data_IF_999657203300
#
_entry.id   IF_999657203300
#
_cell.length_a   1.000
_cell.length_b   1.000
_cell.length_c   1.000
_cell.angle_alpha   90.00
_cell.angle_beta   90.00
_cell.angle_gamma   90.00
#
_symmetry.space_group_name_H-M   'P 1'
#
loop_
_entity.id
_entity.type
_entity.pdbx_description
1 polymer ?
#
# COMPACT_ATOMS: atom_id res chain seq x y z
N UNK A 1 -6.07 -19.08 22.35
CA UNK A 1 -5.03 -18.41 22.24
C UNK A 1 -5.20 -17.07 21.41
N UNK A 2 -4.75 -16.48 21.94
CA UNK A 2 -4.99 -14.64 21.56
C UNK A 2 -3.86 -14.75 20.82
N UNK A 3 -4.11 -14.66 19.13
CA UNK A 3 -3.21 -13.45 17.91
C UNK A 3 -2.98 -12.01 18.29
N UNK A 4 -1.65 -11.58 18.06
CA UNK A 4 -1.51 -9.82 18.02
C UNK A 4 -1.11 -9.72 16.60
N UNK A 5 -1.81 -8.69 16.21
CA UNK A 5 -1.89 -8.19 14.62
C UNK A 5 -0.31 -7.14 14.91
N UNK A 6 0.53 -6.86 14.35
CA UNK A 6 1.12 -5.77 14.12
C UNK A 6 1.12 -5.10 12.74
N UNK A 7 0.58 -4.19 12.97
CA UNK A 7 0.07 -2.97 11.81
C UNK A 7 1.41 -1.94 11.35
N UNK A 8 1.43 -1.51 10.25
CA UNK A 8 2.37 -0.78 9.86
C UNK A 8 3.83 -1.37 9.76
N UNK A 9 4.03 -2.46 9.87
CA UNK A 9 5.60 -3.37 9.39
C UNK A 9 6.04 -3.15 7.91
N UNK A 10 7.00 -3.15 7.68
CA UNK A 10 7.51 -2.70 6.33
C UNK A 10 8.89 -4.51 6.43
N UNK A 11 8.57 -5.17 7.22
CA UNK A 11 9.32 -6.77 7.36
C UNK A 11 8.45 -7.56 8.03
N UNK A 12 8.33 -8.59 7.51
CA UNK A 12 7.68 -10.26 7.44
C UNK A 12 8.42 -10.96 8.70
N UNK A 13 8.41 -10.86 9.94
CA UNK A 13 8.84 -11.83 11.05
C UNK A 13 8.89 -13.03 11.00
N UNK A 14 7.26 -13.97 10.36
CA UNK A 14 6.96 -15.05 10.75
C UNK A 14 6.88 -15.62 11.81
N UNK A 15 6.32 -14.78 12.75
CA UNK A 15 6.30 -15.71 14.02
C UNK A 15 4.89 -15.85 14.03
N UNK A 16 4.44 -17.07 14.71
CA UNK A 16 3.33 -18.15 14.94
C UNK A 16 2.04 -17.32 15.37
N UNK A 17 2.30 -16.35 16.70
CA UNK A 17 1.09 -15.78 17.42
C UNK A 17 0.84 -14.57 16.81
N UNK A 18 1.48 -14.04 15.89
CA UNK A 18 1.71 -12.57 15.37
C UNK A 18 1.61 -13.00 13.57
N UNK A 19 0.19 -12.28 13.61
CA UNK A 19 -0.53 -11.40 12.65
C UNK A 19 0.09 -10.38 12.30
N UNK A 20 0.86 -10.32 11.04
CA UNK A 20 1.47 -9.05 10.48
C UNK A 20 1.08 -8.83 9.14
N UNK A 21 0.43 -6.92 9.24
CA UNK A 21 0.19 -6.90 8.11
C UNK A 21 1.40 -5.88 7.68
N UNK A 22 1.91 -6.30 6.28
CA UNK A 22 3.77 -5.43 5.74
C UNK A 22 3.08 -4.43 4.73
N UNK A 23 3.48 -3.39 4.96
CA UNK A 23 2.94 -2.24 3.94
C UNK A 23 3.98 -2.60 2.72
N UNK A 24 3.27 -3.00 1.56
CA UNK A 24 3.99 -3.57 0.35
C UNK A 24 3.64 -2.39 -0.74
N UNK A 25 4.58 -1.68 -1.43
CA UNK A 25 4.87 -0.79 -2.73
C UNK A 25 3.77 -1.78 -4.08
N UNK A 26 3.68 -0.63 -4.94
CA UNK A 26 3.39 -1.86 -6.57
C UNK A 26 4.42 -2.05 -6.73
N UNK A 27 5.69 -1.46 -6.81
CA UNK A 27 7.35 -1.07 -7.95
C UNK A 27 7.81 -2.46 -6.91
N UNK A 28 7.44 -2.85 -5.77
CA UNK A 28 8.13 -3.96 -4.64
C UNK A 28 7.28 -4.93 -4.36
N UNK A 29 6.67 -5.64 -4.48
CA UNK A 29 5.30 -6.57 -4.69
C UNK A 29 5.92 -7.97 -4.44
N UNK A 30 6.17 -8.42 -2.98
CA UNK A 30 6.59 -9.29 -2.89
C UNK A 30 5.20 -10.80 -2.27
N UNK A 31 5.08 -11.40 -3.60
CA UNK A 31 3.97 -12.46 -3.62
C UNK A 31 4.11 -13.39 -2.44
N UNK A 32 5.23 -13.39 -1.66
CA UNK A 32 5.48 -14.51 -0.27
C UNK A 32 4.67 -14.37 0.87
N UNK A 33 4.29 -12.85 1.00
CA UNK A 33 4.00 -12.48 2.45
C UNK A 33 2.26 -12.25 2.42
N UNK A 34 2.26 -13.37 3.59
CA UNK A 34 0.73 -13.82 3.74
C UNK A 34 -0.63 -12.59 3.75
N UNK A 35 0.08 -11.47 4.36
CA UNK A 35 -1.20 -10.32 4.75
C UNK A 35 -0.32 -9.06 4.20
N UNK A 36 -1.11 -8.07 3.60
CA UNK A 36 -0.10 -6.76 3.38
C UNK A 36 -1.41 -5.62 3.01
N UNK A 37 -0.73 -4.46 3.22
CA UNK A 37 -1.91 -3.47 2.97
C UNK A 37 -0.73 -3.21 1.70
N UNK A 38 -1.22 -2.32 0.57
CA UNK A 38 -0.58 -1.71 -0.63
C UNK A 38 -1.04 -0.60 -0.96
N UNK A 39 -0.28 0.58 -1.02
CA UNK A 39 -0.41 1.85 -1.71
C UNK A 39 0.98 2.42 -2.38
N UNK A 40 0.63 3.47 -2.59
CA UNK A 40 1.85 4.63 -3.03
C UNK A 40 1.73 5.88 -1.54
N UNK A 41 3.10 5.89 -1.25
CA UNK A 41 3.45 6.82 -0.38
C UNK A 41 3.39 8.07 -0.57
N UNK A 42 3.47 9.26 -0.11
CA UNK A 42 3.57 10.57 -1.14
C UNK A 42 4.72 10.80 -1.48
N UNK A 43 5.66 10.44 -0.68
CA UNK A 43 7.21 10.40 -0.83
C UNK A 43 8.12 9.78 -2.37
N UNK A 44 7.17 8.53 -2.79
CA UNK A 44 7.60 7.74 -3.64
C UNK A 44 7.00 7.56 -5.12
N UNK A 45 6.11 9.04 -5.04
CA UNK A 45 5.29 9.54 -6.23
C UNK A 45 6.51 9.31 -7.38
N UNK A 46 6.05 8.75 -8.36
CA UNK A 46 7.10 8.94 -9.42
C UNK A 46 6.62 8.94 -10.99
N UNK A 47 6.29 9.58 -11.67
CA UNK A 47 5.06 10.19 -12.98
C UNK A 47 5.55 8.85 -13.91
N UNK A 48 6.55 8.45 -14.17
CA UNK A 48 7.21 7.86 -15.61
C UNK A 48 6.52 6.28 -14.48
N UNK A 49 6.33 5.97 -13.57
CA UNK A 49 5.66 4.55 -13.00
C UNK A 49 4.57 4.71 -12.82
N UNK A 50 3.92 5.49 -12.75
CA UNK A 50 2.57 5.64 -11.75
C UNK A 50 1.23 5.09 -12.12
N UNK A 51 1.30 4.80 -13.82
CA UNK A 51 0.20 4.39 -14.29
C UNK A 51 0.19 2.96 -14.01
N UNK A 52 1.42 2.08 -14.28
CA UNK A 52 1.34 0.70 -14.01
C UNK A 52 1.55 0.62 -12.32
N UNK A 53 1.97 1.64 -11.78
CA UNK A 53 1.68 1.36 -9.75
C UNK A 53 0.37 1.32 -9.57
N UNK A 54 -0.67 1.81 -10.20
CA UNK A 54 -2.09 2.02 -9.91
C UNK A 54 -2.55 0.63 -10.30
N UNK A 55 -1.81 0.21 -11.55
CA UNK A 55 -2.57 -1.18 -12.03
C UNK A 55 -1.99 -2.15 -11.40
N UNK A 56 -1.29 -2.28 -10.27
CA UNK A 56 -0.68 -3.09 -9.68
C UNK A 56 -1.88 -3.20 -8.40
N UNK A 57 -1.73 -1.51 -7.68
CA UNK A 57 -2.85 -1.70 -6.78
C UNK A 57 -4.18 -2.03 -6.73
N UNK A 58 -4.29 -1.80 -7.54
CA UNK A 58 -5.93 -2.40 -8.54
C UNK A 58 -5.79 -3.74 -8.58
N UNK A 59 -5.02 -4.73 -9.30
CA UNK A 59 -4.73 -6.07 -8.93
C UNK A 59 -4.41 -6.59 -7.66
N UNK A 60 -3.75 -5.98 -6.88
CA UNK A 60 -3.38 -6.59 -5.68
C UNK A 60 -4.47 -6.25 -4.38
N UNK A 61 -4.98 -5.32 -4.52
CA UNK A 61 -5.87 -4.60 -3.65
C UNK A 61 -6.96 -5.82 -3.33
N UNK A 62 -7.21 -6.58 -4.65
CA UNK A 62 -8.54 -7.02 -4.82
C UNK A 62 -8.68 -8.87 -4.15
N UNK A 63 -7.08 -9.21 -3.83
CA UNK A 63 -6.72 -10.56 -3.32
C UNK A 63 -7.36 -10.45 -2.34
N UNK A 64 -7.79 -11.60 -1.50
CA UNK A 64 -7.91 -11.85 -0.42
C UNK A 64 -7.09 -11.71 1.20
N UNK A 65 -5.37 -11.74 0.38
CA UNK A 65 -4.56 -11.32 1.48
C UNK A 65 -4.23 -10.07 1.70
N UNK A 66 -4.75 -9.12 1.00
CA UNK A 66 -4.45 -7.64 1.14
C UNK A 66 -5.81 -7.02 2.12
N UNK A 67 -5.51 -6.35 3.20
CA UNK A 67 -6.58 -6.34 4.43
C UNK A 67 -6.35 -4.79 4.25
N UNK A 68 -5.84 -4.40 3.74
CA UNK A 68 -6.03 -2.55 3.68
C UNK A 68 -5.40 -1.61 2.21
N UNK A 69 -6.06 -0.80 2.71
CA UNK A 69 -4.87 0.75 1.51
C UNK A 69 -3.91 1.17 2.03
N UNK A 70 -2.62 1.32 1.84
CA UNK A 70 -1.96 1.99 2.88
C UNK A 70 -0.46 1.78 2.53
N UNK A 71 0.78 2.14 2.78
CA UNK A 71 0.35 3.27 3.09
C UNK A 71 0.24 4.68 2.05
N UNK A 72 -0.47 5.84 2.25
CA UNK A 72 -0.80 6.71 1.42
C UNK A 72 -1.25 7.65 2.01
N UNK A 73 -1.28 9.19 1.28
CA UNK A 73 -1.91 10.29 2.25
C UNK A 73 -1.23 11.85 1.30
N UNK A 74 -0.80 12.30 1.87
CA UNK A 74 -0.69 13.77 1.63
C UNK A 74 0.64 14.02 2.79
N UNK A 75 2.23 14.61 1.97
CA UNK A 75 2.32 15.57 3.47
C UNK A 75 3.11 16.70 2.14
N UNK A 76 2.71 17.76 3.06
CA UNK A 76 3.09 19.03 2.27
C UNK A 76 4.79 19.46 2.83
N UNK A 77 5.78 19.11 3.36
CA UNK A 77 7.12 19.39 3.74
C UNK A 77 7.56 18.93 2.41
N UNK A 78 7.32 17.94 1.72
CA UNK A 78 8.02 17.01 0.75
C UNK A 78 8.20 18.57 -0.48
N UNK A 79 9.09 18.05 -1.94
CA UNK A 79 9.03 19.19 -3.14
C UNK A 79 8.04 18.23 -3.96
N UNK A 80 7.41 17.35 -3.97
CA UNK A 80 6.02 17.06 -4.96
C UNK A 80 5.25 17.66 -4.75
N UNK A 81 5.05 17.98 -5.96
CA UNK A 81 3.51 18.94 -6.12
C UNK A 81 2.39 18.59 -5.21
N UNK A 82 1.56 19.66 -4.52
CA UNK A 82 -0.06 18.97 -3.56
C UNK A 82 -0.37 18.10 -4.49
N UNK A 83 -0.43 18.74 -5.83
CA UNK A 83 -1.94 18.34 -6.54
C UNK A 83 -1.79 17.03 -7.38
N UNK A 84 -0.41 17.18 -7.41
CA UNK A 84 -0.18 15.52 -7.98
C UNK A 84 -0.33 14.60 -7.19
N UNK A 85 0.20 15.04 -5.64
CA UNK A 85 0.07 13.80 -4.25
C UNK A 85 -1.17 13.69 -3.91
N UNK A 86 -2.40 14.62 -4.41
CA UNK A 86 -3.42 14.66 -4.43
C UNK A 86 -4.68 13.59 -5.30
N UNK A 87 -4.28 13.99 -6.66
CA UNK A 87 -4.31 13.37 -7.74
C UNK A 87 -4.35 11.31 -7.45
N UNK A 88 -3.08 11.19 -7.01
CA UNK A 88 -2.56 9.88 -6.75
C UNK A 88 -3.00 9.15 -5.51
N UNK A 89 -3.83 10.25 -4.51
CA UNK A 89 -4.28 9.63 -3.51
C UNK A 89 -5.79 9.22 -3.72
N UNK A 90 -6.18 10.53 -4.38
CA UNK A 90 -7.29 10.64 -5.19
C UNK A 90 -8.39 8.90 -5.83
N UNK A 91 -6.90 8.63 -7.00
CA UNK A 91 -6.91 7.34 -7.56
C UNK A 91 -6.85 6.25 -6.86
N UNK A 92 -6.06 6.09 -5.64
CA UNK A 92 -6.10 5.35 -4.88
C UNK A 92 -7.42 5.11 -4.24
N UNK A 93 -8.15 6.24 -3.52
CA UNK A 93 -9.16 5.92 -3.02
C UNK A 93 -10.46 5.38 -3.99
N UNK A 94 -10.54 5.64 -5.19
CA UNK A 94 -11.78 5.00 -6.05
C UNK A 94 -11.00 3.97 -6.83
N UNK A 95 -9.99 2.98 -6.58
CA UNK A 95 -9.88 2.23 -6.78
C UNK A 95 -10.35 1.28 -5.44
N UNK A 96 -10.14 1.37 -4.67
CA UNK A 96 -11.00 0.85 -2.94
C UNK A 96 -12.53 1.01 -3.12
N UNK A 97 -12.75 1.97 -4.23
CA UNK A 97 -14.47 1.89 -3.96
C UNK A 97 -14.82 1.18 -4.93
N UNK A 98 -14.09 0.19 -5.92
CA UNK A 98 -14.77 -0.82 -6.62
C UNK A 98 -14.30 -2.36 -6.15
N UNK A 99 -13.85 -2.32 -5.17
CA UNK A 99 -13.70 -3.40 -4.58
C UNK A 99 -14.72 -4.11 -3.85
#
# INVERSE_FOLDING_TARGET
MTKFINLHTHKFSNLSDVIEMVNQYPWEFDTSIPNYSIGIHPWYIDEKRLEKDLEVINEKLQLPECLALGECGLDKRIEIPLDLQFYVFKKQLEIVKQT
#
